data_IF_884227544872
#
_entry.id   IF_884227544872
#
_cell.length_a   1.000
_cell.length_b   1.000
_cell.length_c   1.000
_cell.angle_alpha   90.00
_cell.angle_beta   90.00
_cell.angle_gamma   90.00
#
_symmetry.space_group_name_H-M   'P 1'
#
loop_
_entity.id
_entity.type
_entity.pdbx_description
1 polymer ?
#
# COMPACT_ATOMS: atom_id res chain seq x y z
N UNK A 1 25.47 -42.68 64.74
CA UNK A 1 24.19 -41.83 64.27
C UNK A 1 24.69 -40.58 63.50
N UNK A 2 24.59 -40.68 62.48
CA UNK A 2 24.97 -39.52 61.71
C UNK A 2 24.02 -38.50 60.76
N UNK A 3 23.82 -37.50 61.06
CA UNK A 3 22.59 -36.65 60.27
C UNK A 3 22.73 -36.41 58.40
N UNK A 4 22.26 -36.95 57.81
CA UNK A 4 22.17 -36.37 56.29
C UNK A 4 21.73 -35.14 56.18
N UNK A 5 22.23 -33.72 56.00
CA UNK A 5 21.51 -32.57 55.72
C UNK A 5 21.40 -32.76 54.17
N UNK A 6 19.89 -32.65 54.04
CA UNK A 6 20.02 -32.35 52.57
C UNK A 6 19.83 -31.34 51.71
N UNK A 7 20.11 -31.08 51.24
CA UNK A 7 20.35 -29.63 49.99
C UNK A 7 19.37 -29.77 49.26
N UNK A 8 18.37 -28.98 49.46
CA UNK A 8 17.34 -28.57 48.18
C UNK A 8 18.16 -27.60 47.60
N UNK A 9 17.99 -27.87 46.19
CA UNK A 9 18.83 -26.67 45.23
C UNK A 9 17.42 -26.31 44.53
N UNK A 10 17.08 -25.41 45.11
CA UNK A 10 16.19 -24.57 44.30
C UNK A 10 16.25 -24.01 42.80
N UNK A 11 16.40 -24.47 41.49
CA UNK A 11 16.49 -24.42 40.55
C UNK A 11 15.68 -23.09 40.27
N UNK A 12 16.03 -21.64 40.31
CA UNK A 12 15.01 -21.08 39.67
C UNK A 12 15.49 -20.64 38.25
N UNK A 13 14.12 -21.20 37.49
CA UNK A 13 13.69 -21.17 35.85
C UNK A 13 13.41 -19.93 35.94
N UNK A 14 14.63 -18.79 35.52
CA UNK A 14 14.33 -17.35 34.62
C UNK A 14 14.28 -17.48 33.46
N UNK A 15 12.92 -17.35 33.14
CA UNK A 15 12.01 -16.64 32.03
C UNK A 15 12.20 -15.78 31.68
N UNK A 16 13.70 -15.09 30.84
CA UNK A 16 13.62 -14.08 29.94
C UNK A 16 12.16 -14.21 28.99
N UNK A 17 11.33 -13.53 29.72
CA UNK A 17 10.51 -13.11 28.35
C UNK A 17 10.72 -11.64 27.87
N UNK A 18 11.17 -12.75 26.02
CA UNK A 18 11.29 -11.27 25.13
C UNK A 18 10.35 -10.82 24.81
N UNK A 19 9.44 -9.51 25.25
CA UNK A 19 8.54 -8.59 24.83
C UNK A 19 9.47 -8.39 23.66
N UNK A 20 8.71 -8.84 22.60
CA UNK A 20 9.43 -8.15 20.98
C UNK A 20 8.06 -7.03 21.18
N UNK A 21 8.60 -5.66 21.26
CA UNK A 21 7.57 -4.30 21.09
C UNK A 21 7.48 -4.09 19.72
N UNK A 22 6.23 -4.55 19.53
CA UNK A 22 5.37 -4.04 17.76
C UNK A 22 5.30 -3.17 17.87
N UNK A 23 6.01 -1.70 17.39
CA UNK A 23 5.64 -0.48 17.22
C UNK A 23 4.81 -0.14 16.03
N UNK A 24 4.16 0.47 16.15
CA UNK A 24 3.05 0.93 15.12
C UNK A 24 3.83 1.65 13.78
N UNK A 25 3.60 1.68 12.99
CA UNK A 25 4.17 2.01 11.81
C UNK A 25 3.98 4.15 11.50
N UNK A 26 4.75 4.86 11.38
CA UNK A 26 3.90 5.93 11.05
C UNK A 26 4.38 6.27 9.37
N UNK A 27 3.14 6.74 8.65
CA UNK A 27 2.54 6.74 7.53
C UNK A 27 2.80 8.30 7.11
N UNK A 28 3.89 9.05 6.35
CA UNK A 28 3.39 10.10 6.26
C UNK A 28 2.99 10.54 4.68
N UNK A 29 2.08 10.35 4.35
CA UNK A 29 1.32 10.66 3.01
C UNK A 29 1.03 12.15 2.57
N UNK A 30 2.30 12.18 1.36
CA UNK A 30 2.23 13.85 1.09
C UNK A 30 1.80 14.25 -0.26
N UNK A 31 0.87 14.90 -0.44
CA UNK A 31 0.77 15.87 -1.78
C UNK A 31 1.40 16.55 -2.68
N UNK A 32 2.75 16.22 -3.14
CA UNK A 32 3.47 17.04 -4.45
C UNK A 32 2.71 17.29 -5.24
N UNK A 33 1.64 16.90 -5.95
CA UNK A 33 0.87 17.23 -7.26
C UNK A 33 1.19 18.93 -7.17
N UNK A 34 0.67 19.16 -8.67
CA UNK A 34 -0.05 20.86 -8.56
C UNK A 34 -1.74 21.30 -8.66
N UNK A 35 -1.97 19.76 -8.02
CA UNK A 35 -3.30 20.01 -7.79
C UNK A 35 -3.83 19.33 -6.57
N UNK A 36 -5.07 19.83 -5.96
CA UNK A 36 -5.52 18.73 -4.84
C UNK A 36 -5.87 17.55 -4.96
N UNK A 37 -5.55 16.14 -4.32
CA UNK A 37 -6.06 15.25 -3.88
C UNK A 37 -6.22 14.93 -2.88
N UNK A 38 -7.43 13.85 -2.86
CA UNK A 38 -7.91 13.04 -1.46
C UNK A 38 -7.57 11.76 -1.34
N UNK A 39 -6.47 12.35 -0.31
CA UNK A 39 -5.90 10.86 0.01
C UNK A 39 -6.87 9.66 0.84
N UNK A 40 -6.78 8.55 0.41
CA UNK A 40 -7.51 7.71 1.33
C UNK A 40 -6.66 6.15 1.77
N UNK A 41 -6.94 5.60 2.79
CA UNK A 41 -6.21 4.95 3.76
C UNK A 41 -6.78 3.62 4.18
N UNK A 42 -7.33 2.68 4.12
CA UNK A 42 -7.90 1.26 4.72
C UNK A 42 -6.57 0.50 5.65
N UNK A 43 -6.61 0.15 6.91
CA UNK A 43 -7.00 1.42 7.62
C UNK A 43 -6.87 2.72 7.80
N UNK A 44 -7.36 3.68 8.15
CA UNK A 44 -7.01 5.11 8.61
C UNK A 44 -8.43 6.69 8.03
N UNK A 45 -9.06 5.87 6.92
CA UNK A 45 -10.02 6.84 6.43
C UNK A 45 -9.72 8.23 5.05
N UNK A 46 -10.07 8.71 5.03
CA UNK A 46 -9.39 9.62 3.97
C UNK A 46 -9.44 11.58 4.58
N UNK A 47 -8.45 12.24 3.88
CA UNK A 47 -8.47 13.47 3.82
C UNK A 47 -8.06 13.98 2.51
N UNK A 48 -8.72 15.50 2.53
CA UNK A 48 -7.94 16.26 1.34
C UNK A 48 -6.83 17.16 1.68
N UNK A 49 -6.00 16.67 0.71
CA UNK A 49 -4.18 17.42 0.65
C UNK A 49 -4.14 18.64 -0.64
N UNK A 50 -4.28 19.52 -0.51
CA UNK A 50 -4.16 20.61 -1.18
C UNK A 50 -2.33 20.44 -1.37
N UNK A 51 -1.91 21.59 -2.48
CA UNK A 51 -0.34 20.97 -3.11
C UNK A 51 0.47 21.34 -1.89
N UNK A 52 1.02 20.51 -1.27
CA UNK A 52 2.46 21.03 -0.34
C UNK A 52 1.98 20.06 0.85
N UNK A 53 0.38 19.67 1.33
CA UNK A 53 0.18 19.05 1.94
C UNK A 53 0.80 17.93 2.27
N UNK A 54 0.22 17.26 3.58
CA UNK A 54 0.66 15.85 3.98
C UNK A 54 -0.12 15.65 5.42
N UNK A 55 -0.49 14.14 6.04
CA UNK A 55 -1.02 13.58 6.30
C UNK A 55 -0.04 12.45 7.29
N UNK A 56 -0.30 13.01 8.14
CA UNK A 56 0.37 11.99 9.34
C UNK A 56 -0.82 10.86 9.83
N UNK A 57 -0.13 9.33 9.56
CA UNK A 57 -1.21 8.46 9.66
C UNK A 57 -0.53 7.32 10.57
N UNK A 58 -0.49 6.97 11.84
CA UNK A 58 -0.44 5.46 12.56
C UNK A 58 -1.18 4.27 12.33
N UNK A 59 -0.38 3.26 11.82
CA UNK A 59 -1.00 2.33 11.91
C UNK A 59 -0.55 0.94 13.00
N UNK A 60 -1.36 0.17 12.79
CA UNK A 60 -0.79 -1.02 14.07
C UNK A 60 -0.20 -1.69 13.88
N UNK A 61 0.99 -2.48 14.24
CA UNK A 61 1.44 -3.71 14.26
C UNK A 61 0.35 -4.94 13.37
N UNK A 62 0.84 -6.00 12.84
CA UNK A 62 -0.34 -6.97 12.64
C UNK A 62 -1.35 -6.43 11.50
N UNK A 63 -1.18 -5.16 11.08
CA UNK A 63 -2.74 -5.13 9.99
C UNK A 63 -1.66 -5.26 8.86
N UNK A 64 -3.23 -6.18 8.32
CA UNK A 64 -2.84 -6.75 6.53
C UNK A 64 -3.79 -6.16 5.49
N UNK A 65 -3.78 -6.38 4.32
CA UNK A 65 -4.38 -5.78 3.48
C UNK A 65 -4.56 -4.09 3.70
N UNK A 66 -3.70 -3.35 3.93
CA UNK A 66 -3.82 -2.05 4.31
C UNK A 66 -3.21 -1.20 2.62
N UNK A 67 -3.97 -0.62 2.22
CA UNK A 67 -3.96 0.68 1.15
C UNK A 67 -3.92 2.08 1.31
N UNK A 68 -3.00 2.79 0.62
CA UNK A 68 -3.07 4.03 0.53
C UNK A 68 -2.99 4.30 -0.74
N UNK A 69 -3.70 5.58 -1.26
CA UNK A 69 -4.33 6.45 -2.50
C UNK A 69 -4.60 7.19 -2.24
N UNK A 70 -4.39 7.82 -3.89
CA UNK A 70 -4.89 9.27 -3.94
C UNK A 70 -6.48 9.27 -4.82
N UNK A 71 -7.20 9.80 -4.48
CA UNK A 71 -8.50 9.86 -5.60
C UNK A 71 -8.55 11.57 -5.75
N UNK A 72 -8.89 11.37 -7.00
CA UNK A 72 -8.98 12.95 -7.73
C UNK A 72 -10.71 13.49 -8.36
N UNK A 73 -10.26 14.45 -8.48
CA UNK A 73 -11.90 15.11 -8.83
C UNK A 73 -12.98 15.10 -8.18
N UNK A 74 -12.66 15.33 -6.67
CA UNK A 74 -13.50 14.95 -5.97
C UNK A 74 -14.42 15.97 -5.57
N UNK A 75 -15.72 15.78 -5.16
CA UNK A 75 -16.34 17.04 -4.55
C UNK A 75 -17.57 16.26 -3.80
N UNK A 76 -16.56 17.23 -2.01
CA UNK A 76 -17.68 16.39 -1.01
C UNK A 76 -18.59 17.79 -0.48
N UNK A 77 -19.72 17.31 -0.08
CA UNK A 77 -20.50 18.40 0.85
C UNK A 77 -19.72 18.29 2.53
N UNK A 78 -20.47 19.46 3.48
CA UNK A 78 -20.17 19.74 4.38
C UNK A 78 -20.12 18.53 5.71
N UNK A 79 -21.00 17.53 5.36
CA UNK A 79 -21.12 16.35 5.65
C UNK A 79 -19.83 14.84 5.39
N UNK A 80 -19.30 15.15 4.34
CA UNK A 80 -18.06 14.23 3.70
C UNK A 80 -18.71 13.37 2.65
N UNK A 81 -19.92 13.71 2.43
CA UNK A 81 -20.66 12.68 1.17
C UNK A 81 -20.30 13.62 -0.28
N UNK A 82 -20.35 12.55 -1.06
CA UNK A 82 -19.94 12.81 -2.62
C UNK A 82 -19.16 12.09 -3.06
N UNK A 83 -18.54 12.35 -4.32
CA UNK A 83 -17.71 11.17 -5.12
C UNK A 83 -16.47 11.99 -5.84
N UNK A 84 -15.71 10.93 -5.79
CA UNK A 84 -14.53 11.34 -6.86
C UNK A 84 -14.65 10.68 -8.52
N UNK A 85 -13.47 11.18 -8.89
CA UNK A 85 -13.69 10.82 -10.47
C UNK A 85 -12.81 9.34 -10.12
N UNK A 86 -11.72 9.41 -9.77
CA UNK A 86 -10.67 8.22 -9.71
C UNK A 86 -10.50 7.82 -8.00
N UNK A 87 -10.76 6.83 -7.80
CA UNK A 87 -10.16 6.05 -6.48
C UNK A 87 -11.45 6.02 -5.64
N UNK A 88 -12.51 6.51 -6.09
CA UNK A 88 -13.61 6.51 -5.25
C UNK A 88 -14.14 5.47 -4.47
N UNK A 89 -14.77 4.98 -2.69
CA UNK A 89 -14.74 4.71 -1.72
C UNK A 89 -16.02 4.51 -1.20
N UNK A 90 -16.72 4.61 -2.21
CA UNK A 90 -18.54 5.05 -1.60
C UNK A 90 -18.91 6.16 -1.58
N UNK A 91 -18.58 6.91 -2.27
CA UNK A 91 -19.00 8.72 -1.83
C UNK A 91 -18.95 9.35 -0.68
N UNK A 92 -17.72 8.69 0.07
CA UNK A 92 -17.31 9.19 1.03
C UNK A 92 -15.94 9.88 1.69
N UNK A 93 -15.95 11.03 1.99
CA UNK A 93 -14.75 11.05 2.35
C UNK A 93 -13.85 10.78 3.44
N UNK A 94 -14.07 9.86 4.46
CA UNK A 94 -13.50 8.55 5.13
C UNK A 94 -13.98 7.66 4.44
N UNK A 95 -13.00 6.75 4.13
CA UNK A 95 -12.94 5.36 4.05
C UNK A 95 -12.94 4.64 4.62
N UNK A 96 -13.93 3.11 4.45
CA UNK A 96 -13.96 2.28 5.60
C UNK A 96 -13.46 0.81 4.39
N UNK A 97 -13.74 1.14 2.92
CA UNK A 97 -13.59 0.26 1.82
C UNK A 97 -12.28 0.59 0.99
N UNK A 98 -12.52 -0.19 0.08
CA UNK A 98 -11.61 0.45 -0.91
C UNK A 98 -11.68 0.73 -1.74
N UNK A 99 -11.00 1.73 -2.81
CA UNK A 99 -11.28 2.73 -4.13
C UNK A 99 -11.41 2.29 -4.98
N UNK A 100 -12.12 2.09 -5.86
CA UNK A 100 -12.76 1.87 -7.08
C UNK A 100 -11.86 2.10 -8.18
N UNK A 101 -11.68 1.39 -8.99
CA UNK A 101 -10.58 1.96 -10.34
C UNK A 101 -10.79 2.45 -11.33
N UNK A 102 -9.69 3.44 -11.76
CA UNK A 102 -8.36 3.17 -11.45
C UNK A 102 -7.94 3.88 -10.27
N UNK A 103 -6.96 3.51 -9.59
CA UNK A 103 -6.40 4.03 -8.83
C UNK A 103 -4.84 3.91 -8.40
N UNK A 104 -3.59 4.40 -8.49
CA UNK A 104 -2.14 3.61 -7.87
C UNK A 104 -2.61 3.39 -6.53
N UNK A 105 -2.39 2.32 -6.01
CA UNK A 105 -1.81 1.81 -4.56
C UNK A 105 -0.31 1.61 -4.26
N UNK A 106 -0.71 2.20 -2.87
CA UNK A 106 0.47 1.63 -2.06
C UNK A 106 0.04 0.77 -0.74
N UNK A 107 0.54 -0.68 -1.30
CA UNK A 107 -0.36 -1.83 -0.36
C UNK A 107 0.64 -2.02 0.80
N UNK A 108 0.39 -2.69 1.91
CA UNK A 108 1.08 -2.98 2.94
C UNK A 108 0.66 -3.61 3.76
N UNK A 109 1.69 -4.93 4.59
CA UNK A 109 1.45 -5.64 5.70
C UNK A 109 2.64 -5.69 6.74
N UNK A 110 1.96 -5.51 8.01
CA UNK A 110 3.12 -4.38 8.77
C UNK A 110 3.49 -6.12 9.92
N UNK A 111 4.91 -6.23 9.93
CA UNK A 111 5.24 -7.02 11.13
C UNK A 111 3.79 -8.68 10.62
N UNK A 112 4.64 -8.99 9.51
CA UNK A 112 4.39 -10.62 9.42
C UNK A 112 5.35 -11.26 9.84
N UNK A 113 5.06 -11.98 9.08
CA UNK A 113 6.11 -13.51 8.96
C UNK A 113 7.44 -12.83 9.16
N UNK A 114 8.40 -13.39 10.39
CA UNK A 114 9.89 -13.01 10.76
C UNK A 114 9.66 -11.57 11.10
N UNK A 115 9.10 -10.75 11.41
CA UNK A 115 8.90 -9.47 12.15
C UNK A 115 9.22 -8.78 10.95
N UNK A 116 9.01 -8.78 9.62
CA UNK A 116 8.66 -7.68 8.45
C UNK A 116 7.56 -7.11 8.07
N UNK A 117 7.54 -6.25 7.65
CA UNK A 117 6.79 -5.37 7.12
C UNK A 117 6.65 -5.97 5.19
N UNK A 118 5.78 -5.99 5.12
CA UNK A 118 5.43 -6.41 3.42
C UNK A 118 4.98 -5.26 2.92
N UNK A 119 5.79 -4.35 1.63
CA UNK A 119 4.96 -3.32 1.16
C UNK A 119 5.12 -3.28 -0.55
N UNK A 120 4.20 -2.48 -1.40
CA UNK A 120 4.63 -2.81 -2.94
C UNK A 120 3.49 -1.15 -3.15
N UNK A 121 4.21 -0.81 -4.78
CA UNK A 121 3.20 -0.53 -5.08
C UNK A 121 2.06 -1.13 -6.03
N UNK A 122 1.03 -1.15 -6.22
CA UNK A 122 0.47 -1.70 -7.03
C UNK A 122 -0.36 -1.23 -8.04
N UNK A 123 -0.67 -1.62 -9.15
CA UNK A 123 -1.49 -1.52 -11.25
C UNK A 123 -2.21 -2.10 -10.67
N UNK A 124 -2.46 -3.28 -10.35
CA UNK A 124 -3.60 -4.20 -10.72
C UNK A 124 -5.03 -3.81 -10.89
N UNK A 125 -5.21 -2.50 -9.73
CA UNK A 125 -6.79 -1.57 -9.91
C UNK A 125 -6.23 -0.65 -10.72
N UNK A 126 -5.15 -0.27 -11.35
CA UNK A 126 -4.73 0.74 -13.10
C UNK A 126 -4.19 1.89 -12.25
N UNK A 127 -3.86 2.64 -12.84
CA UNK A 127 -3.26 4.03 -12.20
C UNK A 127 -3.97 5.05 -12.47
N UNK A 128 -3.50 6.14 -11.80
CA UNK A 128 -4.59 7.67 -11.60
C UNK A 128 -3.41 8.51 -11.07
N UNK A 129 -2.73 8.31 -10.15
CA UNK A 129 -1.49 9.69 -9.92
C UNK A 129 -0.07 8.46 -9.53
N UNK A 130 0.79 9.48 -9.69
CA UNK A 130 2.39 9.00 -9.89
C UNK A 130 2.57 9.15 -8.31
N UNK A 131 3.56 7.89 -8.02
CA UNK A 131 3.72 7.60 -6.63
C UNK A 131 5.35 7.20 -6.70
N UNK A 132 5.29 7.80 -5.19
CA UNK A 132 6.70 6.84 -4.75
C UNK A 132 6.14 6.38 -2.88
N UNK A 133 6.72 5.32 -3.11
CA UNK A 133 6.51 4.91 -1.17
C UNK A 133 8.05 4.04 -0.87
N UNK A 134 8.44 5.20 0.35
CA UNK A 134 9.77 5.00 0.85
C UNK A 134 9.63 4.50 1.98
N UNK A 135 10.69 4.12 2.86
CA UNK A 135 10.55 3.37 4.06
C UNK A 135 11.93 4.71 4.67
N UNK A 136 11.44 5.23 6.42
CA UNK A 136 12.51 6.11 6.11
C UNK A 136 13.06 6.49 7.87
N UNK A 137 12.84 4.92 8.52
CA UNK A 137 13.99 4.63 9.54
C UNK A 137 13.79 3.21 9.73
N UNK A 138 14.68 2.69 10.68
CA UNK A 138 15.28 1.35 10.71
C UNK A 138 16.46 0.61 9.81
N UNK A 139 17.08 1.38 8.87
CA UNK A 139 17.88 0.71 8.30
C UNK A 139 17.34 0.51 7.01
N UNK A 140 16.09 0.49 6.70
CA UNK A 140 15.24 0.36 5.40
C UNK A 140 15.21 1.38 4.36
N UNK A 141 16.21 1.40 3.48
CA UNK A 141 16.39 2.45 2.29
C UNK A 141 16.04 1.89 1.18
N UNK A 142 15.20 0.77 0.59
CA UNK A 142 14.69 0.65 -0.60
C UNK A 142 13.75 1.18 -0.93
N UNK A 143 13.30 2.66 -1.06
CA UNK A 143 12.02 3.14 -1.62
C UNK A 143 11.80 2.35 -3.35
N UNK A 144 10.33 2.44 -3.34
CA UNK A 144 9.72 2.35 -5.06
C UNK A 144 8.82 3.08 -5.28
N UNK A 145 9.30 3.49 -6.86
CA UNK A 145 8.42 4.08 -7.59
C UNK A 145 7.44 4.35 -8.71
N UNK A 146 6.37 4.64 -9.20
CA UNK A 146 6.02 4.82 -10.05
C UNK A 146 5.63 5.53 -10.59
N UNK A 147 6.73 6.76 -11.89
CA UNK A 147 6.50 7.77 -12.31
C UNK A 147 6.08 8.38 -13.48
N UNK A 148 6.38 7.51 -14.13
CA UNK A 148 5.81 7.34 -15.59
C UNK A 148 4.76 7.87 -15.65
N UNK A 149 4.39 8.69 -16.86
CA UNK A 149 3.29 9.06 -17.97
C UNK A 149 2.33 8.34 -18.02
N UNK A 150 1.88 7.41 -17.60
CA UNK A 150 0.46 6.12 -17.97
C UNK A 150 0.11 6.74 -18.12
N UNK A 151 -1.17 7.77 -17.74
CA UNK A 151 -2.16 8.34 -17.96
C UNK A 151 -2.37 9.10 -19.60
N UNK A 152 -1.22 9.79 -19.59
CA UNK A 152 -1.23 9.80 -21.03
C UNK A 152 -0.86 9.38 -22.11
N UNK A 153 -0.22 8.10 -21.82
CA UNK A 153 0.37 7.33 -22.96
C UNK A 153 -0.66 5.90 -22.62
N UNK A 154 -1.56 6.10 -21.78
CA UNK A 154 -2.12 4.81 -21.87
C UNK A 154 -3.06 4.12 -23.22
N UNK A 155 -2.70 2.97 -23.23
CA UNK A 155 -3.38 2.17 -24.42
C UNK A 155 -4.85 2.57 -24.39
N UNK A 156 -5.68 2.76 -25.34
CA UNK A 156 -6.80 3.23 -26.19
C UNK A 156 -8.08 2.31 -25.29
N UNK A 157 -7.78 1.08 -25.73
CA UNK A 157 -9.09 0.20 -24.70
C UNK A 157 -8.58 -0.08 -23.51
N UNK A 158 -7.79 0.98 -22.63
CA UNK A 158 -7.72 0.88 -20.95
C UNK A 158 -7.76 2.23 -20.50
N UNK A 159 -8.20 3.17 -21.41
CA UNK A 159 -8.01 4.63 -20.97
C UNK A 159 -9.32 5.49 -20.39
N UNK A 160 -9.62 5.71 -19.71
CA UNK A 160 -10.40 6.53 -18.74
C UNK A 160 -10.22 7.63 -18.68
N UNK A 161 -10.89 8.69 -17.98
CA UNK A 161 -11.48 9.81 -17.85
C UNK A 161 -10.48 10.06 -16.02
N UNK A 162 -9.30 10.39 -16.29
CA UNK A 162 -7.95 11.07 -14.96
C UNK A 162 -7.55 9.80 -15.16
N UNK A 163 -7.13 8.59 -15.36
CA UNK A 163 -6.48 7.28 -15.15
C UNK A 163 -6.32 6.51 -16.30
N UNK A 164 -5.74 5.36 -16.16
CA UNK A 164 -5.42 4.10 -17.37
C UNK A 164 -5.90 2.99 -16.67
N UNK A 165 -7.15 2.16 -16.56
CA UNK A 165 -7.60 0.76 -16.17
C UNK A 165 -6.23 0.13 -16.24
N UNK A 166 -6.24 -1.12 -15.58
CA UNK A 166 -6.24 -2.29 -15.66
C UNK A 166 -6.72 -2.91 -16.33
N UNK A 167 -6.33 -4.04 -17.08
CA UNK A 167 -6.98 -5.09 -18.07
C UNK A 167 -8.09 -5.91 -17.49
N UNK A 168 -7.65 -6.28 -16.30
CA UNK A 168 -9.03 -6.76 -15.62
C UNK A 168 -10.10 -6.30 -15.18
N UNK A 169 -9.85 -5.33 -15.09
CA UNK A 169 -10.95 -4.23 -14.70
C UNK A 169 -12.00 -3.74 -16.38
N UNK A 170 -11.27 -4.02 -17.04
CA UNK A 170 -12.04 -3.86 -18.89
C UNK A 170 -12.75 -5.28 -18.74
N UNK A 171 -12.14 -6.17 -19.11
CA UNK A 171 -11.83 -7.22 -20.01
C UNK A 171 -12.14 -8.42 -19.45
N UNK A 172 -12.52 -8.46 -17.96
CA UNK A 172 -12.79 -9.31 -16.69
C UNK A 172 -12.49 -10.74 -17.17
N UNK A 173 -11.26 -11.09 -17.54
CA UNK A 173 -11.68 -12.27 -18.38
C UNK A 173 -10.38 -13.08 -17.44
N UNK A 174 -10.05 -13.86 -17.00
CA UNK A 174 -8.86 -15.06 -16.30
C UNK A 174 -7.56 -14.93 -17.07
N UNK A 175 -7.44 -14.46 -17.71
CA UNK A 175 -6.36 -13.74 -18.86
C UNK A 175 -5.90 -12.63 -17.94
N UNK A 176 -6.38 -11.87 -17.69
CA UNK A 176 -5.93 -10.59 -16.96
C UNK A 176 -6.15 -10.75 -15.70
N UNK A 177 -7.13 -11.15 -14.86
CA UNK A 177 -7.47 -11.26 -13.42
C UNK A 177 -7.29 -12.15 -12.80
N UNK A 178 -6.62 -13.32 -13.14
CA UNK A 178 -5.67 -14.48 -12.71
C UNK A 178 -6.55 -15.27 -11.30
N UNK A 179 -7.94 -14.78 -11.65
CA UNK A 179 -9.05 -15.70 -10.78
C UNK A 179 -8.56 -17.14 -10.21
N UNK A 180 -7.89 -18.13 -11.41
CA UNK A 180 -8.36 -19.71 -11.37
C UNK A 180 -6.86 -19.95 -12.32
N UNK A 181 -6.52 -21.16 -11.59
CA UNK A 181 -5.11 -21.86 -12.39
C UNK A 181 -4.06 -20.73 -12.72
N UNK A 182 -2.88 -20.91 -13.82
CA UNK A 182 -1.88 -20.42 -14.17
C UNK A 182 -1.94 -18.77 -15.03
N UNK A 183 -1.25 -18.05 -14.48
CA UNK A 183 -1.46 -17.07 -15.77
C UNK A 183 -0.36 -16.31 -15.49
N UNK A 184 -0.13 -15.27 -16.22
CA UNK A 184 1.58 -14.58 -16.27
C UNK A 184 1.04 -13.40 -17.07
N UNK A 185 2.46 -12.44 -17.67
CA UNK A 185 2.41 -11.37 -17.55
C UNK A 185 1.94 -10.93 -19.44
N UNK A 186 0.70 -10.22 -19.54
CA UNK A 186 -0.08 -10.10 -20.73
C UNK A 186 0.74 -9.01 -21.19
N UNK A 187 0.43 -8.37 -22.49
CA UNK A 187 1.47 -7.16 -23.53
C UNK A 187 0.83 -6.24 -22.56
N UNK A 188 -0.18 -6.17 -22.07
CA UNK A 188 -0.82 -4.68 -21.22
C UNK A 188 -0.51 -4.71 -19.86
N UNK A 189 0.06 -5.86 -19.13
CA UNK A 189 1.11 -5.94 -17.97
C UNK A 189 2.58 -5.62 -18.36
N UNK A 190 2.72 -6.04 -19.57
CA UNK A 190 4.36 -5.79 -19.85
C UNK A 190 4.28 -3.93 -20.11
N UNK A 191 3.05 -3.72 -20.94
CA UNK A 191 3.21 -2.11 -20.85
C UNK A 191 3.25 -1.11 -19.76
N UNK A 192 2.28 -1.67 -18.24
CA UNK A 192 2.95 -1.19 -16.91
C UNK A 192 4.03 -1.87 -16.25
N UNK A 193 4.74 -2.42 -16.46
CA UNK A 193 5.90 -3.14 -16.15
C UNK A 193 7.28 -2.52 -16.16
N UNK A 194 7.15 -1.87 -17.81
CA UNK A 194 8.53 -1.01 -18.44
C UNK A 194 8.31 0.07 -17.52
N UNK A 195 7.16 0.16 -17.40
CA UNK A 195 7.07 2.30 -17.27
C UNK A 195 7.57 1.91 -15.73
N UNK A 196 6.82 0.77 -14.75
CA UNK A 196 7.18 1.03 -13.25
C UNK A 196 7.61 -0.28 -12.71
N UNK A 197 8.77 -0.23 -13.14
CA UNK A 197 9.49 -1.81 -13.28
C UNK A 197 9.07 -2.07 -11.36
N UNK A 198 9.07 -1.55 -10.58
CA UNK A 198 9.17 -2.08 -9.20
C UNK A 198 7.46 -2.31 -8.70
N UNK A 199 6.50 -2.10 -9.76
CA UNK A 199 5.14 -2.11 -9.30
C UNK A 199 4.53 -3.32 -9.49
N UNK A 200 3.53 -4.11 -8.91
CA UNK A 200 2.78 -4.91 -9.83
C UNK A 200 1.95 -4.15 -10.76
N UNK A 201 2.11 -5.10 -12.03
CA UNK A 201 1.37 -4.89 -13.19
C UNK A 201 0.35 -5.67 -13.72
N UNK A 202 0.53 -7.13 -12.54
CA UNK A 202 -1.24 -8.37 -12.70
C UNK A 202 -0.74 -8.83 -11.87
N UNK A 203 -1.70 -9.39 -11.49
CA UNK A 203 -2.14 -10.21 -9.74
C UNK A 203 -0.98 -11.18 -9.06
N UNK A 204 0.13 -11.60 -9.95
CA UNK A 204 1.10 -12.34 -9.71
C UNK A 204 2.55 -12.08 -10.11
N UNK A 205 2.06 -10.80 -9.96
CA UNK A 205 3.81 -9.96 -10.19
C UNK A 205 4.76 -10.25 -9.13
N UNK A 206 4.68 -11.21 -7.96
CA UNK A 206 5.49 -10.80 -6.41
C UNK A 206 6.71 -10.93 -6.41
N UNK A 207 7.25 -11.71 -7.54
CA UNK A 207 8.83 -11.86 -7.50
C UNK A 207 9.50 -10.35 -7.67
N UNK A 208 8.80 -9.23 -8.41
CA UNK A 208 9.69 -8.39 -8.58
C UNK A 208 8.86 -6.88 -8.63
N UNK A 209 7.95 -7.32 -7.49
CA UNK A 209 6.49 -6.17 -6.82
C UNK A 209 6.84 -5.97 -5.22
N UNK A 210 7.49 -7.44 -4.73
CA UNK A 210 7.24 -7.01 -3.34
C UNK A 210 8.23 -7.28 -2.71
N UNK A 211 8.44 -6.18 -1.87
CA UNK A 211 9.27 -5.39 -0.71
C UNK A 211 9.26 -5.26 0.61
N UNK A 212 10.19 -6.02 1.45
CA UNK A 212 10.10 -5.78 2.66
C UNK A 212 10.98 -4.92 3.72
N UNK A 213 10.78 -4.75 4.88
CA UNK A 213 11.38 -3.99 5.77
C UNK A 213 11.32 -4.61 7.12
N UNK A 214 12.31 -4.50 8.51
CA UNK A 214 11.58 -4.71 9.42
C UNK A 214 10.75 -3.97 9.76
N UNK A 215 10.15 -5.09 10.37
CA UNK A 215 8.71 -4.42 11.97
C UNK A 215 9.44 -3.40 12.38
N UNK A 216 8.00 -2.21 12.24
CA UNK A 216 8.25 -0.94 12.98
C UNK A 216 8.58 -0.12 12.10
N UNK A 217 9.02 0.03 10.73
CA UNK A 217 9.81 0.92 9.87
C UNK A 217 8.15 2.00 9.63
N UNK A 218 8.72 3.49 9.15
CA UNK A 218 8.31 4.21 9.19
C UNK A 218 8.24 4.39 7.21
N UNK A 219 7.41 4.85 6.78
CA UNK A 219 6.89 5.14 5.60
C UNK A 219 6.83 6.96 5.28
N UNK A 220 7.61 7.22 3.76
CA UNK A 220 6.37 8.17 3.21
C UNK A 220 5.97 7.79 1.82
N UNK A 221 4.69 8.32 1.88
CA UNK A 221 3.93 8.06 0.56
C UNK A 221 3.63 9.20 0.33
N UNK A 222 4.19 9.21 -1.12
CA UNK A 222 4.04 10.55 -2.06
C UNK A 222 3.46 10.34 -3.25
N UNK A 223 2.75 11.28 -3.43
CA UNK A 223 1.80 11.69 -4.51
C UNK A 223 2.48 12.55 -5.65
N UNK A 224 2.64 12.53 -6.68
CA UNK A 224 3.46 13.13 -7.62
C UNK A 224 4.76 13.42 -7.10
N UNK A 225 5.80 12.29 -6.55
CA UNK A 225 6.91 12.54 -6.42
C UNK A 225 8.00 13.49 -7.25
#
# INVERSE_FOLDING_TARGET
MGLFKSLSISSFLLITLFFTSAHAAIFNIQNRCSYTVWAAAVPGGGRRLDPRQSWSLTVNPGTTGARIWARTGCRFDGAGRGRCQTGDCGGVLQCTAYGAPPNTLAEFALNQFNNLDFFDISLVDGFNVPMAFNPTSNGCTRGIRCTADIVGQCPSQLRTQGGCNNPCTVFKTNEYCCNSGSCGPTDYSRYFKTRCPDAYSYPKDDQTSTFTCPGGTNYDVIFCP
#
